data_IF_009087328058
#
_entry.id   IF_009087328058
#
_cell.length_a   1.000
_cell.length_b   1.000
_cell.length_c   1.000
_cell.angle_alpha   90.00
_cell.angle_beta   90.00
_cell.angle_gamma   90.00
#
_symmetry.space_group_name_H-M   'P 1'
#
loop_
_entity.id
_entity.type
_entity.pdbx_description
1 polymer ?
#
# COMPACT_ATOMS: atom_id res chain seq x y z
N UNK A 1 17.48 9.13 14.42
CA UNK A 1 16.35 8.41 14.95
C UNK A 1 16.73 7.48 15.21
N UNK A 2 16.51 6.69 16.79
CA UNK A 2 16.73 5.30 17.25
C UNK A 2 15.48 4.36 16.95
N UNK A 3 14.70 3.90 16.28
CA UNK A 3 14.00 2.52 16.10
C UNK A 3 14.18 1.34 16.20
N UNK A 4 13.23 0.57 16.98
CA UNK A 4 12.86 -0.54 17.48
C UNK A 4 11.71 -0.93 16.71
N UNK A 5 11.96 -2.02 15.77
CA UNK A 5 11.51 -2.70 15.29
C UNK A 5 10.90 -3.99 15.79
N UNK A 6 9.66 -4.71 15.57
CA UNK A 6 8.96 -5.88 15.94
C UNK A 6 8.11 -6.44 15.39
N UNK A 7 7.87 -7.78 15.12
CA UNK A 7 6.37 -8.45 15.00
C UNK A 7 5.31 -8.78 15.74
N UNK A 8 4.20 -8.17 15.63
CA UNK A 8 3.21 -7.93 16.17
C UNK A 8 2.33 -9.58 16.75
N UNK A 9 3.24 -10.96 16.14
CA UNK A 9 3.25 -11.90 16.77
C UNK A 9 4.36 -12.59 16.65
N UNK A 10 4.44 -13.51 17.65
CA UNK A 10 5.35 -14.28 17.90
C UNK A 10 5.67 -16.09 16.41
N UNK A 11 6.27 -16.30 16.07
CA UNK A 11 6.15 -17.94 15.68
C UNK A 11 6.79 -17.47 14.03
N UNK A 12 7.05 -18.91 13.39
CA UNK A 12 7.41 -18.63 11.61
C UNK A 12 6.05 -17.96 10.90
N UNK A 13 6.20 -17.16 10.04
CA UNK A 13 4.68 -17.04 8.97
C UNK A 13 5.37 -15.45 8.56
N UNK A 14 4.07 -14.74 8.72
CA UNK A 14 4.24 -13.52 7.60
C UNK A 14 4.52 -12.62 8.39
N UNK A 15 4.41 -12.65 9.81
CA UNK A 15 4.51 -11.33 10.74
C UNK A 15 6.18 -11.27 10.80
N UNK A 16 6.97 -12.51 10.37
CA UNK A 16 8.97 -12.77 10.66
C UNK A 16 8.99 -12.50 9.36
N UNK A 17 8.44 -12.60 8.13
CA UNK A 17 8.38 -12.42 6.80
C UNK A 17 8.71 -10.79 6.52
N UNK A 18 7.47 -9.94 7.18
CA UNK A 18 7.20 -8.78 7.21
C UNK A 18 8.59 -8.11 7.97
N UNK A 19 9.07 -8.42 9.50
CA UNK A 19 9.74 -8.26 9.94
C UNK A 19 11.29 -8.57 9.23
N UNK A 20 11.40 -9.41 8.81
CA UNK A 20 12.50 -9.70 7.57
C UNK A 20 12.74 -8.80 6.80
N UNK A 21 11.71 -8.15 5.94
CA UNK A 21 11.88 -7.61 4.76
C UNK A 21 12.06 -5.79 5.23
N UNK A 22 11.49 -5.32 6.55
CA UNK A 22 11.56 -4.53 7.18
C UNK A 22 13.45 -3.89 7.52
N UNK A 23 13.98 -4.96 7.99
CA UNK A 23 15.04 -5.43 8.52
C UNK A 23 16.44 -4.98 7.09
N UNK A 24 15.37 -6.10 5.87
CA UNK A 24 16.08 -5.80 4.34
C UNK A 24 16.38 -4.03 4.57
N UNK A 25 15.37 -3.74 4.26
CA UNK A 25 15.04 -2.16 3.78
C UNK A 25 15.89 -1.16 5.01
N UNK A 26 15.72 -1.77 6.23
CA UNK A 26 17.22 -0.59 7.36
C UNK A 26 18.52 -0.48 6.40
N UNK A 27 18.73 -2.02 6.36
CA UNK A 27 20.58 -2.28 5.39
C UNK A 27 20.59 -1.59 4.53
N UNK A 28 19.16 -1.83 3.67
CA UNK A 28 19.89 -1.06 2.09
C UNK A 28 19.21 0.27 2.77
N UNK A 29 19.42 1.07 3.51
CA UNK A 29 18.42 2.33 3.20
C UNK A 29 19.99 3.40 3.08
N UNK A 30 19.79 4.54 2.38
CA UNK A 30 20.70 5.62 1.55
C UNK A 30 19.89 6.85 1.50
N UNK A 31 20.30 7.62 2.45
CA UNK A 31 21.37 7.86 3.32
C UNK A 31 20.63 7.10 4.46
N UNK A 32 21.45 6.46 5.08
CA UNK A 32 21.20 5.75 6.46
C UNK A 32 20.46 6.71 7.94
N UNK A 33 19.51 7.07 7.90
CA UNK A 33 19.23 8.46 8.76
C UNK A 33 18.43 7.80 9.84
N UNK A 34 18.58 6.89 10.35
CA UNK A 34 18.27 5.77 11.56
C UNK A 34 18.77 4.87 11.86
N UNK A 35 18.82 4.63 12.98
CA UNK A 35 19.41 3.54 14.00
C UNK A 35 18.34 2.38 13.99
N UNK A 36 19.06 1.41 14.11
CA UNK A 36 17.99 0.23 14.25
C UNK A 36 18.49 -0.08 16.07
N UNK A 37 17.69 -0.35 17.10
CA UNK A 37 17.81 -0.51 18.71
C UNK A 37 17.17 -1.88 19.02
N UNK A 38 17.89 -2.73 19.42
CA UNK A 38 17.28 -3.76 20.27
C UNK A 38 16.01 -3.63 21.43
N UNK A 39 16.96 -2.43 22.02
CA UNK A 39 15.81 -2.05 23.63
C UNK A 39 14.84 -1.26 22.94
N UNK A 40 13.50 -1.66 23.45
CA UNK A 40 12.09 -0.67 23.06
C UNK A 40 12.40 0.54 23.94
N UNK A 41 13.25 0.98 24.88
CA UNK A 41 13.76 2.03 26.26
C UNK A 41 13.88 2.97 25.16
N UNK A 42 15.29 2.87 24.66
CA UNK A 42 16.00 3.63 23.87
C UNK A 42 15.66 3.61 22.39
N UNK A 43 14.73 3.39 22.41
CA UNK A 43 13.80 3.80 20.89
C UNK A 43 13.80 5.20 20.81
N UNK A 44 13.40 6.27 19.78
CA UNK A 44 12.37 7.05 19.61
C UNK A 44 11.19 6.81 18.85
N UNK A 45 11.14 5.72 18.32
CA UNK A 45 9.95 5.12 17.87
C UNK A 45 9.75 3.64 17.72
N UNK A 46 8.74 2.80 17.85
CA UNK A 46 8.68 1.60 17.58
C UNK A 46 7.52 0.99 16.61
N UNK A 47 7.93 0.42 15.86
CA UNK A 47 7.65 -0.10 14.81
C UNK A 47 7.37 -1.90 14.90
N UNK A 48 5.28 -1.75 14.97
CA UNK A 48 4.74 -3.04 15.17
C UNK A 48 4.86 -3.61 13.81
N UNK A 49 5.10 -5.04 12.97
CA UNK A 49 5.09 -5.10 11.93
C UNK A 49 3.62 -6.14 11.88
N UNK A 50 2.70 -5.96 11.22
CA UNK A 50 1.39 -6.58 11.23
C UNK A 50 0.85 -6.95 9.99
N UNK A 51 1.66 -7.56 8.88
CA UNK A 51 0.97 -8.15 7.84
C UNK A 51 -0.39 -8.43 7.14
N UNK A 52 -0.87 -9.45 8.03
CA UNK A 52 -1.79 -10.05 7.97
C UNK A 52 -2.98 -10.26 9.17
N UNK A 53 -4.28 -10.16 8.60
CA UNK A 53 -5.49 -10.73 10.58
C UNK A 53 -5.93 -11.79 10.01
N UNK A 54 -5.42 -12.85 9.41
CA UNK A 54 -6.14 -13.70 9.40
C UNK A 54 -6.42 -14.53 10.69
N UNK A 55 -5.82 -14.03 11.72
CA UNK A 55 -6.02 -14.62 13.15
C UNK A 55 -6.59 -14.00 14.70
N UNK A 56 -6.99 -12.56 13.78
CA UNK A 56 -7.60 -11.70 14.66
C UNK A 56 -6.38 -10.36 14.73
N UNK A 57 -6.88 -9.22 15.16
CA UNK A 57 -5.88 -8.29 15.76
C UNK A 57 -5.09 -8.25 16.83
N UNK A 58 -4.04 -8.89 16.96
CA UNK A 58 -3.41 -9.14 17.95
C UNK A 58 -2.37 -7.76 18.96
N UNK A 59 -2.31 -6.64 17.46
CA UNK A 59 -1.45 -5.55 17.55
C UNK A 59 -2.68 -4.84 18.82
N UNK A 60 -3.70 -4.48 18.91
CA UNK A 60 -4.26 -3.97 19.76
C UNK A 60 -3.60 -4.31 21.68
N UNK A 61 -3.58 -6.01 21.78
CA UNK A 61 -2.84 -6.62 23.32
C UNK A 61 -1.55 -6.27 23.23
N UNK A 62 -0.20 -5.77 22.26
CA UNK A 62 0.91 -5.97 22.04
C UNK A 62 1.40 -5.25 23.63
N UNK A 63 2.19 -5.70 24.56
CA UNK A 63 2.68 -5.15 25.06
C UNK A 63 3.80 -4.06 25.05
N UNK A 64 4.17 -3.53 24.05
CA UNK A 64 4.69 -2.56 23.85
C UNK A 64 4.22 -1.50 23.57
N UNK A 65 2.80 -1.61 22.95
CA UNK A 65 1.23 -0.33 23.09
C UNK A 65 0.98 -0.02 24.04
N UNK A 66 1.04 -1.22 25.16
CA UNK A 66 0.64 -0.64 26.68
C UNK A 66 1.24 -0.13 27.25
N UNK A 67 3.13 -0.28 27.08
CA UNK A 67 4.05 0.26 27.91
C UNK A 67 4.55 1.81 27.17
N UNK A 68 4.62 1.63 25.94
CA UNK A 68 4.98 2.88 25.05
C UNK A 68 4.40 3.64 24.27
N UNK A 69 2.80 3.61 24.71
CA UNK A 69 1.47 3.89 23.50
C UNK A 69 1.81 5.19 22.85
N UNK A 70 3.04 5.77 23.04
CA UNK A 70 3.28 7.42 22.63
C UNK A 70 3.97 7.73 21.36
N UNK A 71 4.93 6.23 21.08
CA UNK A 71 5.93 6.28 20.55
C UNK A 71 5.79 4.90 19.44
N UNK A 72 4.75 3.77 19.93
CA UNK A 72 4.34 3.02 19.49
C UNK A 72 3.20 2.84 18.08
N UNK A 73 3.65 2.42 16.48
CA UNK A 73 2.87 2.40 15.06
C UNK A 73 3.04 0.75 14.88
N UNK A 74 1.83 0.99 14.04
CA UNK A 74 1.54 -0.19 13.68
C UNK A 74 1.71 -0.03 12.05
N UNK A 75 2.44 -0.74 12.00
CA UNK A 75 2.58 -1.34 10.19
C UNK A 75 1.70 -2.67 9.31
N UNK A 76 0.83 -2.04 8.65
CA UNK A 76 0.28 -3.16 8.38
C UNK A 76 -0.47 -2.68 6.59
N UNK A 77 0.32 -3.87 6.22
CA UNK A 77 -0.52 -4.23 4.53
C UNK A 77 -1.35 -4.68 4.22
N UNK A 78 -2.59 -4.98 5.36
CA UNK A 78 -3.53 -6.04 4.61
C UNK A 78 -4.98 -5.27 3.76
N UNK A 79 -5.86 -5.37 3.30
CA UNK A 79 -6.35 -4.88 2.48
C UNK A 79 -7.64 -4.56 3.31
N UNK A 80 -8.26 -5.49 4.38
CA UNK A 80 -9.26 -5.06 5.04
C UNK A 80 -9.03 -4.89 6.55
N UNK A 81 -8.26 -4.23 6.82
CA UNK A 81 -8.01 -3.63 7.95
C UNK A 81 -9.00 -2.46 8.51
N UNK A 82 -9.57 -2.18 10.29
CA UNK A 82 -10.20 -1.32 10.64
C UNK A 82 -9.05 -0.51 10.89
N UNK A 83 -8.96 1.21 10.66
CA UNK A 83 -7.86 1.52 11.25
C UNK A 83 -8.29 1.71 12.48
N UNK A 84 -7.69 0.96 13.56
CA UNK A 84 -8.09 1.28 15.23
C UNK A 84 -6.61 1.70 16.08
N UNK A 85 -5.55 2.16 15.25
CA UNK A 85 -4.27 1.79 15.88
C UNK A 85 -3.25 3.08 14.98
N UNK A 86 -2.66 3.61 15.92
CA UNK A 86 -1.75 4.89 15.15
C UNK A 86 -0.78 4.11 14.18
N UNK A 87 -0.88 4.55 13.04
CA UNK A 87 0.05 3.52 12.54
C UNK A 87 0.29 3.67 10.81
N UNK A 88 0.76 2.98 9.92
CA UNK A 88 1.12 3.32 8.55
C UNK A 88 0.22 2.37 7.86
N UNK A 89 -0.58 2.00 6.92
CA UNK A 89 -1.69 1.20 6.17
C UNK A 89 -1.54 1.38 5.01
N UNK A 90 -1.32 0.25 4.18
CA UNK A 90 -1.69 0.25 2.59
C UNK A 90 -3.12 0.64 2.71
N UNK A 91 -3.64 -0.05 2.92
CA UNK A 91 -5.02 -0.01 2.39
C UNK A 91 -5.91 0.79 3.47
N UNK A 92 -5.66 2.57 3.66
CA UNK A 92 -6.37 3.24 4.27
C UNK A 92 -7.56 4.05 3.69
N UNK A 93 -8.97 3.79 3.76
CA UNK A 93 -10.16 4.51 2.97
C UNK A 93 -10.04 5.81 3.41
N UNK A 94 -10.27 6.80 2.15
CA UNK A 94 -10.83 8.50 2.68
C UNK A 94 -11.54 8.47 3.92
N UNK A 95 -12.65 8.30 3.51
CA UNK A 95 -13.89 8.77 5.31
C UNK A 95 -12.97 7.80 6.66
N UNK A 96 -11.94 7.34 6.58
CA UNK A 96 -11.45 7.39 7.82
C UNK A 96 -9.63 7.94 8.18
N UNK A 97 -9.84 8.44 7.17
CA UNK A 97 -8.69 9.94 6.96
C UNK A 97 -8.68 10.82 8.59
N UNK A 98 -7.69 10.60 9.45
CA UNK A 98 -7.14 11.57 10.17
C UNK A 98 -5.45 11.80 10.59
N UNK A 99 -5.03 12.64 10.47
CA UNK A 99 -3.78 12.98 10.32
C UNK A 99 -2.48 12.79 11.63
N UNK A 100 -3.39 12.86 12.67
CA UNK A 100 -2.81 12.43 14.18
C UNK A 100 -2.94 10.67 14.36
N UNK A 101 -3.78 10.41 13.20
CA UNK A 101 -3.87 8.73 13.12
C UNK A 101 -3.21 7.50 12.37
N UNK A 102 -3.01 7.84 11.38
CA UNK A 102 -2.57 7.21 10.48
C UNK A 102 -1.69 8.15 9.13
N UNK A 103 -0.84 7.22 8.59
CA UNK A 103 -0.49 7.06 7.02
C UNK A 103 -0.65 6.29 6.20
N UNK A 104 -0.48 6.49 4.95
CA UNK A 104 -0.86 5.79 3.92
C UNK A 104 0.43 4.52 3.48
N UNK A 105 1.05 3.73 2.60
CA UNK A 105 2.24 3.53 2.53
C UNK A 105 1.82 2.45 1.24
N UNK A 106 2.40 1.89 0.32
CA UNK A 106 3.21 0.66 -0.29
C UNK A 106 2.92 -0.49 0.20
N UNK A 107 2.62 -1.98 -0.42
CA UNK A 107 2.90 -3.01 0.03
C UNK A 107 4.18 -3.89 0.19
N UNK A 108 4.93 -3.02 0.62
CA UNK A 108 6.34 -3.30 0.72
C UNK A 108 6.90 -4.19 1.16
N UNK A 109 6.09 -4.63 2.49
CA UNK A 109 5.83 -5.87 3.79
C UNK A 109 5.37 -7.18 2.93
N UNK A 110 4.41 -6.92 1.68
CA UNK A 110 3.79 -8.54 1.52
C UNK A 110 4.93 -9.37 1.09
N UNK A 111 4.02 -10.70 1.36
CA UNK A 111 5.14 -11.93 0.79
C UNK A 111 5.78 -11.84 -0.33
N UNK A 112 6.56 -12.28 -0.83
CA UNK A 112 7.64 -12.49 -1.69
C UNK A 112 6.10 -13.24 -2.94
N UNK A 113 5.77 -14.44 -2.45
CA UNK A 113 4.69 -14.89 -3.40
C UNK A 113 3.60 -13.75 -3.90
N UNK A 114 3.35 -12.49 -3.54
CA UNK A 114 2.60 -12.01 -3.97
C UNK A 114 3.21 -10.67 -4.83
N UNK A 115 4.65 -10.68 -4.87
CA UNK A 115 5.08 -9.82 -5.73
C UNK A 115 5.35 -10.39 -7.43
N UNK A 116 5.21 -9.27 -8.25
CA UNK A 116 5.72 -10.29 -9.37
C UNK A 116 7.38 -10.22 -9.80
N UNK A 117 8.41 -11.29 -9.59
CA UNK A 117 9.42 -11.49 -9.47
C UNK A 117 10.57 -10.72 -10.71
N UNK A 118 9.66 -10.18 -11.81
CA UNK A 118 10.26 -10.22 -13.02
C UNK A 118 10.41 -8.14 -12.70
N UNK A 119 9.23 -7.83 -12.58
CA UNK A 119 9.12 -6.38 -11.80
C UNK A 119 10.31 -5.93 -10.91
N UNK A 120 10.23 -7.24 -9.58
CA UNK A 120 11.17 -6.59 -8.83
C UNK A 120 12.62 -6.67 -9.31
N UNK A 121 13.22 -7.87 -9.96
CA UNK A 121 13.98 -7.74 -11.11
C UNK A 121 14.61 -6.54 -11.78
N UNK A 122 13.42 -6.15 -12.29
CA UNK A 122 13.99 -5.46 -13.19
C UNK A 122 14.52 -3.53 -12.48
N UNK A 123 15.15 -3.50 -13.70
CA UNK A 123 16.11 -1.66 -13.37
C UNK A 123 15.62 -1.44 -14.41
N UNK A 124 15.32 0.05 -14.34
CA UNK A 124 15.07 0.71 -15.59
C UNK A 124 16.32 1.50 -15.97
N UNK A 125 17.59 1.84 -15.99
CA UNK A 125 18.83 2.41 -15.79
C UNK A 125 18.65 3.42 -16.73
N UNK A 126 17.80 3.72 -17.60
CA UNK A 126 17.59 5.07 -18.60
C UNK A 126 16.25 4.81 -19.15
N UNK A 127 15.30 4.38 -18.79
CA UNK A 127 13.84 4.56 -19.38
C UNK A 127 13.34 3.15 -20.14
N UNK A 128 12.75 2.89 -20.64
CA UNK A 128 12.08 2.33 -21.44
C UNK A 128 12.11 3.22 -22.46
N UNK A 129 13.01 2.97 -23.84
CA UNK A 129 12.48 3.29 -25.50
C UNK A 129 11.26 4.09 -25.69
N UNK A 130 10.97 4.97 -25.45
CA UNK A 130 9.21 5.60 -25.94
C UNK A 130 8.79 4.89 -27.26
N UNK A 131 9.84 4.63 -28.21
CA UNK A 131 9.23 3.73 -29.70
C UNK A 131 8.41 2.06 -29.42
N UNK A 132 9.03 1.53 -28.03
CA UNK A 132 8.45 0.35 -28.18
C UNK A 132 7.09 0.42 -26.69
N UNK A 133 6.83 1.79 -27.07
CA UNK A 133 5.01 1.95 -26.23
C UNK A 133 4.03 1.76 -26.79
N UNK A 134 3.30 0.33 -27.74
CA UNK A 134 2.65 0.69 -29.03
C UNK A 134 1.03 0.55 -28.06
N UNK A 135 1.15 0.35 -27.01
CA UNK A 135 -0.20 0.07 -26.17
C UNK A 135 -0.97 1.49 -25.11
N UNK A 136 -1.79 2.20 -25.60
CA UNK A 136 -2.49 3.53 -24.97
C UNK A 136 -2.51 2.88 -23.27
N UNK A 137 -3.34 2.09 -22.69
CA UNK A 137 -3.27 1.71 -21.66
C UNK A 137 -3.48 0.15 -21.19
N UNK A 138 -2.91 -0.43 -20.47
CA UNK A 138 -3.57 -2.12 -20.12
C UNK A 138 -3.84 -2.22 -18.55
N UNK A 139 -5.35 -3.84 -18.50
CA UNK A 139 -5.63 -3.49 -17.10
C UNK A 139 -5.46 -5.30 -17.44
N UNK A 140 -5.07 -6.31 -16.66
CA UNK A 140 -5.35 -7.61 -16.56
C UNK A 140 -5.45 -7.51 -14.84
N UNK A 141 -6.71 -8.23 -14.51
CA UNK A 141 -7.27 -8.52 -13.06
C UNK A 141 -8.28 -9.73 -12.74
N UNK A 142 -8.53 -9.45 -11.28
CA UNK A 142 -9.96 -9.94 -11.54
C UNK A 142 -11.07 -9.04 -11.24
N UNK A 143 -12.12 -9.71 -11.55
CA UNK A 143 -13.55 -8.66 -11.05
C UNK A 143 -13.93 -8.75 -9.78
N UNK A 144 -13.50 -8.31 -8.85
CA UNK A 144 -13.94 -7.84 -7.39
C UNK A 144 -14.24 -6.52 -7.00
N UNK A 145 -14.71 -5.64 -8.08
CA UNK A 145 -15.03 -5.07 -7.69
C UNK A 145 -16.14 -3.57 -8.75
N UNK A 146 -17.27 -3.12 -8.07
CA UNK A 146 -18.34 -2.47 -9.47
C UNK A 146 -17.44 -1.67 -10.37
N UNK A 147 -16.52 -1.03 -10.04
CA UNK A 147 -15.11 -0.01 -10.71
C UNK A 147 -15.06 -1.18 -12.24
N UNK A 148 -14.44 -2.63 -11.50
CA UNK A 148 -13.94 -3.32 -12.55
C UNK A 148 -14.88 -3.98 -13.20
N UNK A 149 -15.86 -4.73 -12.70
CA UNK A 149 -17.00 -4.77 -13.47
C UNK A 149 -17.46 -4.27 -14.89
N UNK A 150 -17.24 -2.71 -14.15
CA UNK A 150 -17.78 -1.74 -15.73
C UNK A 150 -17.15 -2.00 -16.99
N UNK A 151 -15.76 -1.59 -16.15
CA UNK A 151 -14.37 -1.80 -16.89
C UNK A 151 -14.19 -2.99 -18.00
N UNK A 152 -14.45 -3.97 -17.97
CA UNK A 152 -14.82 -5.29 -18.18
C UNK A 152 -15.63 -5.06 -19.58
N UNK A 153 -16.59 -4.42 -19.06
CA UNK A 153 -17.96 -4.41 -20.10
C UNK A 153 -17.29 -3.53 -21.01
N UNK A 154 -16.89 -2.45 -20.82
CA UNK A 154 -16.91 -1.23 -21.93
C UNK A 154 -16.19 -1.74 -23.03
N UNK A 155 -16.50 -1.06 -24.30
CA UNK A 155 -16.11 -1.29 -25.85
C UNK A 155 -15.01 0.00 -26.19
N UNK A 156 -13.82 -0.53 -26.22
CA UNK A 156 -12.92 0.41 -26.69
C UNK A 156 -13.06 0.81 -27.95
N UNK A 157 -13.04 1.64 -28.47
CA UNK A 157 -12.70 2.40 -30.15
C UNK A 157 -10.99 1.64 -30.74
N UNK A 158 -10.08 1.78 -29.85
CA UNK A 158 -8.85 1.78 -30.23
C UNK A 158 -8.05 0.76 -29.97
N UNK A 159 -7.37 -0.06 -31.03
CA UNK A 159 -6.93 -1.08 -30.97
C UNK A 159 -5.94 -1.19 -30.21
N UNK A 160 -5.66 -0.72 -29.51
CA UNK A 160 -4.22 -0.07 -28.36
C UNK A 160 -4.52 0.09 -27.07
N UNK A 161 -5.87 -0.43 -26.74
CA UNK A 161 -6.08 -0.36 -25.46
C UNK A 161 -6.74 -2.24 -25.15
N UNK A 162 -5.94 -2.74 -23.89
CA UNK A 162 -6.24 -3.93 -23.72
C UNK A 162 -6.44 -4.19 -22.24
N UNK A 163 -7.71 -4.69 -21.72
CA UNK A 163 -8.32 -5.03 -20.90
C UNK A 163 -8.85 -6.56 -20.71
N UNK A 164 -8.48 -7.02 -19.77
CA UNK A 164 -8.71 -8.32 -19.58
C UNK A 164 -9.29 -8.82 -18.82
N UNK A 165 -9.87 -9.65 -18.21
CA UNK A 165 -10.50 -10.09 -17.03
C UNK A 165 -9.77 -11.20 -16.58
N UNK A 166 -9.34 -11.52 -15.73
CA UNK A 166 -8.33 -12.74 -15.36
C UNK A 166 -9.24 -13.44 -13.94
N UNK A 167 -10.57 -13.54 -13.49
CA UNK A 167 -10.82 -13.73 -12.91
C UNK A 167 -10.86 -15.57 -12.25
N UNK A 168 -10.85 -16.16 -13.41
CA UNK A 168 -10.42 -17.53 -13.54
C UNK A 168 -9.28 -17.84 -12.93
N UNK A 169 -7.88 -16.66 -12.99
CA UNK A 169 -6.89 -16.71 -12.53
C UNK A 169 -6.50 -16.45 -11.29
N UNK A 170 -6.25 -17.25 -10.05
CA UNK A 170 -6.51 -16.90 -8.90
C UNK A 170 -4.35 -17.31 -8.60
N UNK A 171 -4.26 -16.25 -8.52
CA UNK A 171 -2.38 -15.88 -8.24
C UNK A 171 -2.21 -16.39 -6.62
N UNK A 172 -3.00 -16.41 -6.03
CA UNK A 172 -3.23 -16.51 -4.28
C UNK A 172 -3.31 -18.40 -4.36
N UNK A 173 -3.64 -18.72 -5.57
CA UNK A 173 -3.72 -20.26 -4.75
C UNK A 173 -2.64 -21.11 -5.76
N UNK A 174 -1.72 -20.43 -6.75
CA UNK A 174 -0.83 -20.77 -7.17
C UNK A 174 0.30 -21.47 -7.09
N UNK A 175 1.00 -22.24 -7.22
CA UNK A 175 2.61 -22.32 -7.25
C UNK A 175 3.19 -21.37 -7.46
N UNK A 176 4.58 -20.90 -7.22
CA UNK A 176 5.44 -20.33 -7.54
C UNK A 176 5.55 -20.42 -9.03
N UNK A 177 5.83 -21.64 -9.19
CA UNK A 177 5.97 -21.87 -11.16
C UNK A 177 4.85 -21.71 -11.57
N UNK A 178 3.81 -22.03 -11.05
CA UNK A 178 2.04 -22.17 -11.98
C UNK A 178 2.03 -20.71 -12.25
N UNK A 179 2.65 -19.84 -11.47
CA UNK A 179 2.18 -18.29 -11.86
C UNK A 179 3.11 -17.64 -12.88
N UNK A 180 4.52 -18.18 -12.72
CA UNK A 180 5.41 -17.71 -13.77
C UNK A 180 5.11 -17.00 -14.98
N UNK A 181 4.22 -17.82 -16.20
CA UNK A 181 3.71 -17.22 -17.42
C UNK A 181 2.80 -16.20 -17.37
N UNK A 182 1.95 -16.41 -16.52
CA UNK A 182 1.65 -14.82 -16.06
C UNK A 182 1.82 -13.89 -15.40
N UNK A 183 2.45 -14.10 -14.65
CA UNK A 183 3.58 -12.63 -14.47
C UNK A 183 4.80 -12.15 -15.18
N UNK A 184 5.13 -12.99 -16.27
CA UNK A 184 5.78 -12.84 -17.39
C UNK A 184 5.13 -12.06 -18.59
N UNK A 185 3.97 -12.71 -18.60
CA UNK A 185 3.41 -11.82 -19.79
C UNK A 185 2.76 -10.06 -19.39
N UNK A 186 2.56 -10.22 -18.08
CA UNK A 186 2.15 -8.74 -17.16
C UNK A 186 3.07 -8.12 -17.32
N UNK A 187 4.57 -8.90 -16.77
CA UNK A 187 5.44 -8.05 -16.82
C UNK A 187 5.80 -6.87 -18.51
N UNK A 188 5.86 -7.88 -19.65
CA UNK A 188 6.34 -8.07 -20.47
C UNK A 188 4.79 -6.72 -21.43
N UNK A 189 3.32 -7.33 -21.11
CA UNK A 189 2.82 -6.08 -21.60
C UNK A 189 3.18 -5.05 -20.71
N UNK A 190 3.08 -4.96 -19.61
CA UNK A 190 3.49 -3.58 -19.19
C UNK A 190 4.74 -2.33 -19.47
N UNK A 191 5.38 -3.03 -20.03
CA UNK A 191 6.77 -2.38 -20.36
C UNK A 191 6.12 -1.94 -22.08
N UNK A 192 5.24 -2.18 -22.77
CA UNK A 192 4.78 -1.96 -23.96
C UNK A 192 3.62 -0.64 -23.80
N UNK A 193 3.52 -0.26 -22.69
CA UNK A 193 1.88 0.26 -22.06
C UNK A 193 2.39 1.78 -21.86
N UNK A 194 1.85 3.01 -22.58
CA UNK A 194 2.23 4.12 -22.01
C UNK A 194 1.42 4.44 -20.82
N UNK A 195 0.39 3.95 -20.40
CA UNK A 195 -0.22 4.24 -19.02
C UNK A 195 -0.06 2.71 -18.60
N UNK A 196 -0.63 2.61 -17.48
CA UNK A 196 -1.04 1.27 -15.98
C UNK A 196 -2.37 1.82 -15.63
N UNK A 197 -3.38 0.45 -15.96
CA UNK A 197 -4.60 1.58 -15.80
C UNK A 197 -4.55 0.62 -13.88
N UNK A 198 -4.94 0.87 -13.09
CA UNK A 198 -4.84 0.46 -11.70
C UNK A 198 -6.41 1.23 -10.71
N UNK A 199 -7.43 0.16 -11.39
CA UNK A 199 -8.78 0.35 -10.82
C UNK A 199 -8.39 -0.16 -9.38
N UNK A 200 -9.09 0.05 -8.47
CA UNK A 200 -9.15 -0.37 -6.82
C UNK A 200 -9.48 -1.91 -7.03
N UNK A 201 -8.98 -2.43 -6.38
CA UNK A 201 -9.73 -3.94 -5.83
C UNK A 201 -10.69 -3.99 -5.10
N UNK A 202 -10.35 -5.16 -3.81
CA UNK A 202 -11.14 -4.93 -2.40
C UNK A 202 -10.96 -3.83 -1.50
N UNK A 203 -9.75 -3.66 -1.41
CA UNK A 203 -8.97 -2.16 -1.25
C UNK A 203 -9.36 -1.23 -1.96
N UNK A 204 -8.97 0.27 -1.47
CA UNK A 204 -8.95 0.91 -2.22
C UNK A 204 -7.10 1.33 -2.98
N UNK A 205 -5.99 0.71 -2.33
CA UNK A 205 -5.38 0.59 -2.72
C UNK A 205 -4.90 -0.47 -4.11
N UNK A 206 -3.75 -0.52 -4.80
CA UNK A 206 -3.54 -1.55 -5.96
C UNK A 206 -1.96 -1.92 -5.93
N UNK A 207 -1.62 -3.02 -5.65
CA UNK A 207 -0.20 -3.41 -6.01
C UNK A 207 0.41 -2.67 -7.08
N UNK A 208 -0.28 -3.07 -8.38
CA UNK A 208 -0.32 -2.91 -9.49
C UNK A 208 0.67 -1.09 -9.68
N UNK A 209 -0.10 -0.40 -8.57
CA UNK A 209 -0.25 0.91 -8.46
C UNK A 209 1.47 1.43 -8.25
N UNK A 210 2.47 0.56 -7.76
CA UNK A 210 3.62 1.15 -7.30
C UNK A 210 4.53 -0.08 -8.12
N UNK A 211 3.81 -1.04 -8.33
CA UNK A 211 4.73 -1.96 -9.78
C UNK A 211 4.65 -1.00 -10.83
N UNK A 212 3.81 -0.06 -11.09
CA UNK A 212 3.64 0.97 -12.04
C UNK A 212 4.84 1.99 -11.93
N UNK A 213 5.08 2.78 -11.02
CA UNK A 213 6.09 3.50 -10.59
C UNK A 213 7.98 3.11 -10.42
N UNK A 214 7.87 1.62 -10.31
CA UNK A 214 9.04 1.08 -10.56
C UNK A 214 9.84 0.93 -11.74
N UNK A 215 7.89 0.47 -12.71
CA UNK A 215 8.86 0.19 -14.18
C UNK A 215 8.74 1.43 -14.99
N UNK A 216 8.50 2.83 -14.01
CA UNK A 216 8.53 4.00 -15.03
C UNK A 216 7.50 4.67 -15.85
N UNK A 217 6.20 3.94 -15.29
CA UNK A 217 4.97 3.95 -16.59
C UNK A 217 4.09 4.62 -15.43
N UNK A 218 3.84 6.14 -15.75
CA UNK A 218 2.63 6.57 -15.64
C UNK A 218 1.33 5.94 -15.23
N UNK A 219 0.96 5.70 -13.56
CA UNK A 219 -0.61 5.26 -13.57
C UNK A 219 -2.07 5.72 -13.60
N UNK A 220 -2.80 5.45 -14.55
CA UNK A 220 -4.04 5.99 -13.99
C UNK A 220 -4.57 5.07 -12.86
N UNK A 221 -5.03 6.21 -12.26
CA UNK A 221 -5.96 5.50 -11.09
C UNK A 221 -7.58 5.80 -10.63
N UNK A 222 -7.72 4.74 -10.42
CA UNK A 222 -9.82 4.83 -10.22
C UNK A 222 -10.15 3.90 -9.04
N UNK A 223 -9.92 4.72 -8.29
CA UNK A 223 -10.08 4.52 -6.67
C UNK A 223 -10.55 6.24 -5.49
N UNK A 224 -11.35 6.01 -5.82
CA UNK A 224 -12.39 7.82 -5.17
C UNK A 224 -11.63 7.51 -3.60
N UNK A 225 -11.49 6.59 -3.23
CA UNK A 225 -11.48 5.97 -1.39
C UNK A 225 -9.99 5.98 -1.15
N UNK A 226 -9.30 5.66 -2.10
CA UNK A 226 -7.58 5.70 -1.83
C UNK A 226 -7.08 7.00 -1.31
N UNK A 227 -6.20 7.21 -0.62
CA UNK A 227 -5.20 8.40 -0.16
C UNK A 227 -4.12 7.72 -0.69
N UNK A 228 -3.45 8.85 -1.30
CA UNK A 228 -1.78 8.79 -1.62
C UNK A 228 -1.03 8.95 -0.20
N UNK A 229 -0.34 8.71 -0.46
CA UNK A 229 1.14 8.16 0.46
C UNK A 229 1.90 9.56 0.45
N UNK A 230 1.94 10.34 1.27
CA UNK A 230 2.25 11.67 1.47
C UNK A 230 4.12 12.12 0.82
N UNK A 231 4.42 12.91 0.71
CA UNK A 231 5.62 12.90 0.18
C UNK A 231 5.84 13.17 -1.52
N UNK A 232 5.31 12.45 -2.41
CA UNK A 232 5.63 12.61 -3.70
C UNK A 232 4.52 13.21 -4.20
N UNK A 233 4.72 14.29 -5.33
CA UNK A 233 3.68 15.50 -6.08
C UNK A 233 3.29 13.68 -7.43
N UNK A 234 1.99 13.52 -6.48
CA UNK A 234 0.95 12.48 -7.52
C UNK A 234 0.30 13.17 -9.29
N UNK A 235 0.02 14.47 -8.58
CA UNK A 235 -0.57 14.67 -9.70
C UNK A 235 0.97 15.08 -10.81
N UNK A 236 2.12 15.20 -10.88
CA UNK A 236 2.75 15.14 -12.17
C UNK A 236 2.87 13.81 -12.78
N UNK A 237 2.27 12.69 -12.15
CA UNK A 237 2.59 11.58 -12.68
C UNK A 237 1.70 10.64 -12.39
N UNK A 238 0.67 10.94 -11.59
CA UNK A 238 -0.49 9.48 -11.79
C UNK A 238 -1.92 10.54 -12.69
N UNK A 239 -2.73 9.90 -13.25
CA UNK A 239 -3.99 10.49 -13.57
C UNK A 239 -5.12 10.00 -12.77
N UNK A 240 -5.62 10.72 -12.53
CA UNK A 240 -6.81 10.41 -11.10
C UNK A 240 -8.07 10.67 -11.98
N UNK A 241 -8.63 9.08 -12.39
CA UNK A 241 -9.90 8.96 -12.80
C UNK A 241 -11.13 8.97 -11.66
N UNK A 242 -12.31 9.29 -11.85
CA UNK A 242 -13.78 9.16 -10.76
C UNK A 242 -14.09 8.00 -11.10
N UNK A 243 -14.23 6.49 -10.29
CA UNK A 243 -14.44 5.67 -10.70
C UNK A 243 -16.02 5.81 -11.18
N UNK A 244 -16.94 6.82 -11.16
CA UNK A 244 -17.67 7.22 -11.44
C UNK A 244 -17.57 7.57 -13.24
N UNK A 245 -16.65 7.83 -13.58
CA UNK A 245 -16.16 8.16 -15.05
C UNK A 245 -15.40 7.47 -15.57
N UNK A 246 -15.48 6.07 -15.35
CA UNK A 246 -14.73 4.77 -15.80
C UNK A 246 -14.90 4.68 -17.34
N UNK A 247 -16.70 5.04 -17.54
CA UNK A 247 -16.82 5.13 -19.43
C UNK A 247 -15.83 6.30 -19.81
N UNK A 248 -15.23 7.38 -19.37
CA UNK A 248 -14.79 8.11 -20.14
C UNK A 248 -13.20 8.08 -20.19
N UNK A 249 -12.32 6.68 -19.65
CA UNK A 249 -11.33 6.26 -19.67
C UNK A 249 -10.29 6.42 -21.29
N UNK A 250 -11.00 5.98 -21.71
CA UNK A 250 -10.39 6.20 -23.48
C UNK A 250 -9.69 7.73 -23.82
N UNK A 251 -11.05 8.29 -23.66
CA UNK A 251 -10.93 9.90 -23.94
C UNK A 251 -9.82 10.17 -23.16
N UNK A 252 -10.29 10.38 -21.55
CA UNK A 252 -9.10 10.74 -20.74
C UNK A 252 -7.75 10.46 -21.31
N UNK A 253 -7.39 9.10 -20.95
CA UNK A 253 -6.06 8.44 -21.50
C UNK A 253 -5.47 8.95 -23.30
N UNK A 254 -6.44 9.33 -23.71
CA UNK A 254 -5.83 9.93 -25.22
C UNK A 254 -5.51 11.17 -25.21
N UNK A 255 -6.28 12.20 -24.62
CA UNK A 255 -6.23 13.42 -23.92
C UNK A 255 -4.76 13.71 -23.23
N UNK A 256 -3.90 12.76 -22.65
CA UNK A 256 -3.05 12.16 -21.90
C UNK A 256 -2.03 11.58 -22.71
N UNK A 257 -1.71 11.56 -23.73
CA UNK A 257 -1.18 10.38 -24.18
C UNK A 257 0.11 10.95 -24.70
N UNK A 258 0.21 12.65 -24.94
CA UNK A 258 1.35 12.86 -25.49
C UNK A 258 2.15 12.90 -24.10
N UNK A 259 1.78 13.46 -22.66
CA UNK A 259 2.53 12.94 -21.31
C UNK A 259 3.13 11.85 -21.29
N UNK A 260 2.84 10.62 -21.59
CA UNK A 260 3.55 9.49 -21.33
C UNK A 260 5.02 9.59 -20.42
N UNK A 261 5.88 10.48 -21.32
CA UNK A 261 7.55 9.86 -21.40
C UNK A 261 7.68 10.70 -19.78
N UNK A 262 6.84 12.40 -19.71
CA UNK A 262 7.66 12.67 -18.48
C UNK A 262 7.05 12.11 -17.96
N UNK A 263 5.55 11.98 -17.66
CA UNK A 263 5.04 11.44 -16.06
C UNK A 263 5.43 10.21 -15.96
N UNK A 264 6.53 9.21 -16.68
CA UNK A 264 6.70 8.20 -16.91
C UNK A 264 7.99 8.10 -15.63
N UNK A 265 9.12 9.22 -16.03
CA UNK A 265 10.38 9.94 -15.54
C UNK A 265 9.67 9.91 -14.13
N UNK A 266 8.54 11.11 -13.87
CA UNK A 266 8.21 11.47 -12.85
C UNK A 266 7.51 10.22 -11.45
N UNK A 267 6.59 9.50 -12.25
CA UNK A 267 6.44 7.88 -11.52
C UNK A 267 7.96 7.22 -10.94
N UNK A 268 9.12 6.93 -11.91
CA UNK A 268 10.40 6.81 -11.42
C UNK A 268 10.40 7.44 -10.30
N UNK A 269 11.31 8.25 -10.56
CA UNK A 269 11.28 9.28 -9.74
C UNK A 269 11.07 9.49 -8.29
N UNK A 270 9.63 9.48 -8.40
CA UNK A 270 8.63 9.36 -6.82
C UNK A 270 9.05 7.74 -6.05
N UNK A 271 9.03 6.92 -7.15
CA UNK A 271 9.57 5.53 -6.88
C UNK A 271 11.15 5.24 -6.21
N UNK A 272 11.91 5.88 -6.74
CA UNK A 272 13.08 6.01 -6.24
C UNK A 272 13.32 6.90 -4.58
N UNK A 273 13.13 7.91 -4.75
CA UNK A 273 12.65 8.98 -3.60
C UNK A 273 11.98 8.32 -2.66
N UNK A 274 11.10 7.35 -2.99
CA UNK A 274 10.49 7.44 -1.27
C UNK A 274 10.12 5.58 -1.48
N UNK A 275 9.66 4.83 -2.61
CA UNK A 275 9.25 3.65 -2.38
C UNK A 275 10.39 2.36 -2.76
N UNK A 276 11.35 2.91 -3.26
CA UNK A 276 12.64 2.20 -3.62
C UNK A 276 13.21 1.03 -2.29
N UNK A 277 14.01 -0.20 -2.36
CA UNK A 277 14.28 -0.22 -1.28
C UNK A 277 15.33 0.49 -0.52
N UNK A 278 16.29 2.02 -0.99
CA UNK A 278 16.96 2.30 -0.24
C UNK A 278 16.19 3.63 0.11
N UNK A 279 15.23 3.81 0.00
CA UNK A 279 14.50 4.80 0.30
C UNK A 279 12.96 4.08 1.70
N UNK A 280 13.22 2.94 1.38
CA UNK A 280 11.43 3.41 2.04
C UNK A 280 11.61 3.00 3.45
N UNK A 281 12.62 2.65 4.25
CA UNK A 281 12.42 2.82 5.45
C UNK A 281 12.69 3.68 6.04
N UNK A 282 13.27 4.83 5.55
CA UNK A 282 13.42 6.03 5.86
C UNK A 282 12.10 6.75 5.82
N UNK A 283 11.58 6.15 4.71
CA UNK A 283 10.22 6.99 4.39
C UNK A 283 9.12 6.33 5.75
N UNK A 284 9.13 5.38 6.18
CA UNK A 284 7.84 4.46 7.05
C UNK A 284 8.34 5.28 8.45
N UNK A 285 9.95 5.77 8.41
CA UNK A 285 10.00 6.44 9.83
C UNK A 285 9.57 7.42 9.74
N UNK A 286 9.56 8.38 8.19
CA UNK A 286 9.18 9.90 8.71
C UNK A 286 7.57 9.92 8.52
N UNK A 287 6.72 8.94 8.04
CA UNK A 287 5.48 8.60 8.37
C UNK A 287 5.39 8.75 9.53
N UNK A 288 5.87 7.35 10.42
CA UNK A 288 5.34 7.14 12.25
C UNK A 288 5.46 8.95 12.47
N UNK A 289 6.81 9.23 12.22
CA UNK A 289 7.31 11.03 13.19
C UNK A 289 5.95 11.71 12.91
N UNK A 290 5.84 11.98 11.34
CA UNK A 290 4.62 12.63 10.90
C UNK A 290 3.46 12.77 11.70
N UNK A 291 2.77 11.47 11.86
CA UNK A 291 1.96 11.12 13.10
C UNK A 291 1.91 11.09 14.32
N UNK A 292 3.57 11.36 15.15
CA UNK A 292 3.55 11.79 16.16
C UNK A 292 3.58 13.44 16.16
N UNK A 293 4.22 13.80 15.09
CA UNK A 293 3.77 15.87 15.55
C UNK A 293 2.44 15.83 15.17
N UNK A 294 1.59 15.65 14.60
CA UNK A 294 0.25 16.03 14.03
C UNK A 294 -1.23 15.21 14.98
N UNK A 295 -0.31 14.48 16.35
CA UNK A 295 -0.91 14.24 17.35
C UNK A 295 -1.71 15.20 18.26
N UNK A 296 -2.82 15.69 18.32
CA UNK A 296 -3.24 16.83 19.13
C UNK A 296 -3.20 15.94 21.22
N UNK A 297 -3.92 14.69 20.85
CA UNK A 297 -4.48 14.05 21.97
C UNK A 297 -3.13 12.95 21.99
N UNK A 298 -2.57 12.66 23.30
CA UNK A 298 -1.74 11.52 23.33
C UNK A 298 -2.21 9.84 23.72
N UNK A 299 -1.66 9.10 22.52
CA UNK A 299 -2.34 7.96 22.49
C UNK A 299 -2.60 7.03 24.07
N UNK A 300 -1.87 7.38 25.24
CA UNK A 300 -2.15 7.03 26.54
C UNK A 300 -3.60 7.87 26.69
N UNK A 301 -4.35 8.75 26.89
CA UNK A 301 -5.51 9.02 27.06
C UNK A 301 -6.44 8.80 25.95
N UNK A 302 -6.22 8.40 24.59
CA UNK A 302 -7.07 7.73 24.24
C UNK A 302 -7.41 6.60 24.45
N UNK A 303 -6.15 5.29 24.79
CA UNK A 303 -6.04 4.31 25.48
C UNK A 303 -7.37 4.74 26.54
N UNK A 304 -6.49 5.14 27.80
CA UNK A 304 -7.44 5.14 28.79
C UNK A 304 -9.11 5.46 28.65
N UNK A 305 -9.45 6.29 27.80
CA UNK A 305 -10.59 6.78 27.58
C UNK A 305 -11.42 5.65 26.64
N UNK A 306 -10.70 4.57 25.74
CA UNK A 306 -11.53 3.46 25.67
C UNK A 306 -11.27 2.24 26.61
N UNK A 307 -10.62 2.41 27.05
CA UNK A 307 -10.81 1.46 28.73
C UNK A 307 -11.62 1.79 29.22
N UNK A 308 -11.84 3.16 29.92
CA UNK A 308 -13.22 3.62 30.58
C UNK A 308 -14.75 3.39 30.09
N UNK A 309 -14.61 3.67 28.49
CA UNK A 309 -15.60 3.70 28.20
C UNK A 309 -16.33 1.45 28.32
N UNK A 310 -15.26 0.94 27.88
CA UNK A 310 -15.36 -0.63 27.54
C UNK A 310 -15.72 -0.85 29.05
N UNK A 311 -15.26 -0.84 30.25
CA UNK A 311 -15.77 -0.84 31.31
C UNK A 311 -17.08 -0.09 32.27
N UNK A 312 -17.30 0.46 31.26
CA UNK A 312 -19.32 0.94 31.52
C UNK A 312 -19.97 0.77 30.89
N UNK A 313 -19.32 -0.01 29.51
CA UNK A 313 -20.47 -0.53 28.90
C UNK A 313 -20.22 -2.16 29.64
N UNK A 314 -19.43 -2.99 30.05
CA UNK A 314 -19.09 -4.25 30.13
C UNK A 314 -20.69 -4.25 31.92
N UNK A 315 -20.26 -2.89 32.36
CA UNK A 315 -21.19 -2.51 33.65
C UNK A 315 -22.97 -2.65 33.77
N UNK A 316 -22.93 -1.57 32.39
CA UNK A 316 -24.33 -1.55 32.38
C UNK A 316 -24.64 -2.48 31.67
N UNK A 317 -23.94 -3.79 30.77
CA UNK A 317 -24.34 -4.89 30.73
C UNK A 317 -24.66 -5.88 31.95
N UNK A 318 -23.91 -5.46 32.91
CA UNK A 318 -24.44 -6.26 34.37
C UNK A 318 -25.41 -5.97 34.85
N UNK A 319 -25.78 -4.80 34.91
CA UNK A 319 -27.41 -3.82 35.68
C UNK A 319 -28.75 -4.69 35.26
N UNK A 320 -28.99 -5.51 36.24
CA UNK A 320 -30.75 -5.80 35.92
C UNK A 320 -31.82 -5.05 35.17
N UNK A 321 -31.89 -5.20 33.58
CA UNK A 321 -32.89 -4.17 33.18
C UNK A 321 -32.06 -4.15 31.77
N UNK A 322 -30.87 -3.78 31.28
CA UNK A 322 -30.26 -3.72 30.16
C UNK A 322 -30.46 -4.76 28.79
N UNK A 323 -31.95 -4.25 28.29
CA UNK A 323 -32.51 -4.81 27.23
C UNK A 323 -31.34 -4.49 26.11
N UNK A 324 -31.59 -5.58 24.68
CA UNK A 324 -31.03 -5.67 23.83
C UNK A 324 -30.53 -4.49 23.15
#
# INVERSE_FOLDING_TARGET
MKIHCQPCAQGPGAWAHAYGVLKTLHEASQPRLHTWVDSPEEADLILLCNPIQKQGDTSGAHPLRRRFPNKTFILHDDWKTPIRYPGIYANAPRGAFWKGRFRTASYALHHPDFKNPYVQAYQPAQGLPPERRDILFSFAGRNCHPVRERLFQLRFQRPDILVRDTSTFDAFKHSAEGKDPAQREYFELSLRCKYILCPRGVGPNSIRLFEALQLGIAPIILADAWIPPEGPDWEKFALFVKEGDVDRIEEIATAHEGEFIERGREALRAHEAFFAPHAYFNYLVSAADSIRRHRIIPESVMQASVRLGNGLRKLARKLPGGAA
#
